data_IF_998236774420
#
_entry.id   IF_998236774420
#
_cell.length_a   1.000
_cell.length_b   1.000
_cell.length_c   1.000
_cell.angle_alpha   90.00
_cell.angle_beta   90.00
_cell.angle_gamma   90.00
#
_symmetry.space_group_name_H-M   'P 1'
#
loop_
_entity.id
_entity.type
_entity.pdbx_description
1 polymer ?
#
# COMPACT_ATOMS: atom_id res chain seq x y z
N UNK A 1 -5.27 4.56 27.49
CA UNK A 1 -5.92 5.03 26.47
C UNK A 1 -5.37 6.29 25.65
N UNK A 2 -4.66 7.63 26.55
CA UNK A 2 -4.06 8.60 25.75
C UNK A 2 -2.62 8.32 25.66
N UNK A 3 -1.90 7.50 26.06
CA UNK A 3 -0.86 6.75 25.96
C UNK A 3 -0.69 5.86 25.14
N UNK A 4 -1.35 4.93 24.44
CA UNK A 4 -1.38 4.16 23.37
C UNK A 4 -2.14 5.04 22.20
N UNK A 5 -2.85 5.31 22.34
CA UNK A 5 -2.91 6.67 21.31
C UNK A 5 -2.20 7.68 20.71
N UNK A 6 -1.26 8.10 21.46
CA UNK A 6 -0.01 9.02 21.14
C UNK A 6 1.02 7.97 20.46
N UNK A 7 1.32 6.72 21.15
CA UNK A 7 1.96 5.76 20.23
C UNK A 7 2.00 5.23 19.48
N UNK A 8 0.16 5.01 18.95
CA UNK A 8 -0.18 4.26 17.51
C UNK A 8 -0.04 5.47 17.23
N UNK A 9 0.25 6.69 17.06
CA UNK A 9 0.27 8.18 16.24
C UNK A 9 1.66 8.38 15.78
N UNK A 10 2.46 8.37 17.14
CA UNK A 10 4.24 8.06 16.20
C UNK A 10 4.42 6.80 15.76
N UNK A 11 3.59 5.89 15.81
CA UNK A 11 4.16 4.45 14.75
C UNK A 11 3.95 4.64 13.29
N UNK A 12 2.66 5.48 13.34
CA UNK A 12 1.96 5.99 11.66
C UNK A 12 3.04 7.02 10.99
N UNK A 13 3.46 8.26 12.17
CA UNK A 13 4.48 8.98 11.65
C UNK A 13 5.64 8.45 11.11
N UNK A 14 6.10 7.41 11.96
CA UNK A 14 7.56 6.83 11.47
C UNK A 14 7.06 6.30 10.35
N UNK A 15 5.95 5.19 9.96
CA UNK A 15 5.84 4.62 8.66
C UNK A 15 5.82 5.51 7.66
N UNK A 16 4.90 6.79 7.45
CA UNK A 16 4.38 7.44 6.73
C UNK A 16 5.95 8.21 5.84
N UNK A 17 6.69 8.40 6.88
CA UNK A 17 8.06 8.99 6.42
C UNK A 17 8.47 8.00 5.86
N UNK A 18 9.01 7.12 6.50
CA UNK A 18 9.99 5.84 5.46
C UNK A 18 9.26 5.44 4.48
N UNK A 19 8.07 5.10 4.40
CA UNK A 19 7.65 5.25 3.40
C UNK A 19 7.62 6.38 2.04
N UNK A 20 7.56 7.73 2.59
CA UNK A 20 7.74 8.38 1.58
C UNK A 20 9.30 8.80 1.54
N UNK A 21 9.84 8.27 2.02
CA UNK A 21 11.76 8.16 1.56
C UNK A 21 11.75 6.98 0.63
N UNK A 22 11.22 6.12 0.86
CA UNK A 22 11.68 5.01 -0.25
C UNK A 22 10.57 5.27 -1.37
N UNK A 23 9.56 5.60 -1.19
CA UNK A 23 8.86 6.49 -2.55
C UNK A 23 9.80 7.31 -3.58
N UNK A 24 10.35 8.26 -2.40
CA UNK A 24 10.74 9.28 -3.06
C UNK A 24 12.74 8.78 -3.57
N UNK A 25 13.06 7.73 -3.38
CA UNK A 25 14.30 7.08 -3.89
C UNK A 25 14.15 6.49 -5.15
N UNK A 26 12.47 5.79 -5.22
CA UNK A 26 11.84 5.35 -6.79
C UNK A 26 12.49 6.31 -7.88
N UNK A 27 13.32 5.98 -8.73
CA UNK A 27 13.79 6.57 -9.83
C UNK A 27 12.10 6.76 -10.76
N UNK A 28 11.97 7.98 -11.95
CA UNK A 28 10.94 7.96 -12.69
C UNK A 28 10.52 6.89 -13.31
N UNK A 29 9.38 5.95 -12.91
CA UNK A 29 9.33 5.02 -14.79
C UNK A 29 7.92 4.58 -14.20
N UNK A 30 7.93 3.96 -14.74
CA UNK A 30 6.42 3.11 -15.15
C UNK A 30 5.01 3.41 -14.24
N UNK A 31 5.59 3.38 -13.18
CA UNK A 31 4.56 3.15 -12.17
C UNK A 31 4.55 5.30 -11.55
N UNK A 32 3.22 5.33 -11.43
CA UNK A 32 3.24 7.07 -10.63
C UNK A 32 3.72 7.30 -9.39
N UNK A 33 4.59 8.15 -8.69
CA UNK A 33 4.41 8.93 -7.58
C UNK A 33 3.82 9.19 -6.72
N UNK A 34 3.74 8.40 -5.40
CA UNK A 34 2.97 8.85 -4.48
C UNK A 34 3.16 9.56 -3.65
N UNK A 35 2.55 10.31 -3.01
CA UNK A 35 3.20 11.60 -1.70
C UNK A 35 1.86 10.88 -0.46
N UNK A 36 2.92 11.19 0.44
CA UNK A 36 1.70 10.29 1.62
C UNK A 36 1.77 11.10 2.73
N UNK A 37 0.48 11.74 3.62
CA UNK A 37 0.64 12.27 4.80
C UNK A 37 -0.59 11.92 5.78
N UNK A 38 -0.45 12.04 6.80
CA UNK A 38 -1.37 11.74 7.90
C UNK A 38 -2.50 12.97 7.80
N UNK A 39 -3.81 12.90 8.24
CA UNK A 39 -4.96 13.42 8.07
C UNK A 39 -6.06 13.31 9.17
N UNK A 40 -6.71 14.51 9.76
CA UNK A 40 -7.61 14.35 10.57
C UNK A 40 -7.00 14.47 11.84
N UNK A 41 -6.75 13.63 13.11
CA UNK A 41 -6.51 13.83 14.36
C UNK A 41 -4.81 13.82 14.29
N UNK A 42 -4.25 15.33 14.98
CA UNK A 42 -2.98 15.62 15.09
C UNK A 42 -2.46 15.47 16.54
N UNK A 43 -2.54 14.49 16.89
CA UNK A 43 -2.44 14.06 18.41
C UNK A 43 -1.54 15.06 19.56
N UNK A 44 -2.57 16.10 19.40
CA UNK A 44 -3.00 17.07 20.42
C UNK A 44 -3.02 15.97 21.88
N UNK A 45 -3.19 16.36 23.03
CA UNK A 45 -3.81 16.16 24.12
C UNK A 45 -4.55 15.30 24.15
N UNK A 46 -4.59 13.76 23.57
CA UNK A 46 -5.79 13.19 23.60
C UNK A 46 -6.53 12.68 25.58
N UNK A 47 -5.46 12.94 26.48
CA UNK A 47 -6.46 13.09 27.74
C UNK A 47 -6.96 14.28 27.62
N UNK A 48 -6.46 14.95 27.48
CA UNK A 48 -7.59 16.62 27.80
C UNK A 48 -8.19 16.46 26.48
N UNK A 49 -8.62 15.98 25.49
CA UNK A 49 -9.60 16.35 24.53
C UNK A 49 -10.77 15.14 24.69
N UNK A 50 -10.32 13.72 25.69
CA UNK A 50 -11.19 12.82 25.86
C UNK A 50 -12.08 13.64 27.09
N UNK A 51 -11.50 13.92 28.08
CA UNK A 51 -11.85 14.79 29.66
C UNK A 51 -13.12 16.01 29.10
N UNK A 52 -12.59 17.01 28.02
CA UNK A 52 -13.57 17.97 27.43
C UNK A 52 -14.87 17.34 26.93
N UNK A 53 -14.51 16.28 25.64
CA UNK A 53 -15.71 15.64 25.09
C UNK A 53 -16.15 14.62 25.30
N UNK A 54 -16.17 14.72 26.37
CA UNK A 54 -16.80 13.42 27.39
C UNK A 54 -18.64 13.25 27.42
N UNK A 55 -19.01 14.51 27.52
CA UNK A 55 -20.16 14.58 27.28
C UNK A 55 -21.02 14.13 26.17
N UNK A 56 -20.46 14.99 24.97
CA UNK A 56 -20.37 14.77 23.22
C UNK A 56 -20.14 13.53 23.19
N UNK A 57 -19.49 12.80 23.49
CA UNK A 57 -18.96 11.16 23.48
C UNK A 57 -20.00 10.48 23.80
N UNK A 58 -20.58 10.62 24.82
CA UNK A 58 -21.70 10.03 25.94
C UNK A 58 -22.84 10.26 24.81
N UNK A 59 -23.52 11.13 24.52
CA UNK A 59 -24.53 11.38 23.27
C UNK A 59 -24.56 10.78 21.98
N UNK A 60 -23.18 10.67 21.53
CA UNK A 60 -23.00 9.91 20.41
C UNK A 60 -22.59 8.62 20.57
N UNK A 61 -22.73 8.34 21.67
CA UNK A 61 -22.26 6.48 21.56
C UNK A 61 -20.98 6.27 21.13
N UNK A 62 -20.49 7.07 20.96
CA UNK A 62 -18.75 6.69 20.14
C UNK A 62 -17.47 7.44 21.11
N UNK A 63 -16.46 7.48 20.94
CA UNK A 63 -15.61 8.72 20.99
C UNK A 63 -15.29 9.15 19.72
N UNK A 64 -15.12 10.73 19.76
CA UNK A 64 -15.34 11.50 18.42
C UNK A 64 -14.37 12.23 18.17
N UNK A 65 -12.96 11.93 19.13
CA UNK A 65 -11.95 12.63 18.77
C UNK A 65 -10.83 11.27 19.29
N UNK A 66 -9.53 11.39 18.45
CA UNK A 66 -8.62 10.57 18.68
C UNK A 66 -7.67 9.88 17.48
N UNK A 67 -6.93 8.73 17.40
CA UNK A 67 -6.26 8.06 16.44
C UNK A 67 -7.26 7.07 15.37
N UNK A 68 -8.34 6.94 15.77
CA UNK A 68 -9.52 6.42 15.00
C UNK A 68 -9.64 6.88 13.90
N UNK A 69 -9.59 8.56 13.90
CA UNK A 69 -9.94 10.05 13.08
C UNK A 69 -9.34 9.95 11.89
N UNK A 70 -7.85 9.63 12.54
CA UNK A 70 -6.60 9.70 11.60
C UNK A 70 -6.59 9.35 10.22
N UNK A 71 -6.72 9.46 9.10
CA UNK A 71 -6.39 8.64 7.92
C UNK A 71 -5.26 8.45 6.78
N UNK A 72 -4.78 8.00 6.48
CA UNK A 72 -3.76 7.89 5.33
C UNK A 72 -4.25 8.94 4.03
N UNK A 73 -3.61 10.36 3.78
CA UNK A 73 -3.95 10.67 2.18
C UNK A 73 -2.85 10.37 1.74
N UNK A 74 -3.26 9.97 0.52
CA UNK A 74 -2.10 9.65 -0.84
C UNK A 74 -2.56 10.47 -2.42
N UNK A 75 -1.33 11.06 -2.50
CA UNK A 75 -2.04 12.38 -3.60
C UNK A 75 -0.61 11.83 -4.86
N UNK A 76 -1.19 12.01 -6.23
CA UNK A 76 -0.30 12.01 -7.24
C UNK A 76 0.98 12.64 -7.25
N UNK A 77 1.90 12.55 -6.70
CA UNK A 77 3.07 13.93 -7.05
C UNK A 77 2.69 14.76 -8.90
N UNK A 78 2.83 13.94 -9.89
CA UNK A 78 3.10 14.39 -10.97
C UNK A 78 1.96 15.30 -11.22
N UNK A 79 0.90 15.15 -10.79
CA UNK A 79 -0.47 15.60 -11.32
C UNK A 79 -1.25 16.62 -10.09
N UNK A 80 -0.52 16.73 -8.56
CA UNK A 80 -0.81 17.33 -7.72
C UNK A 80 -2.35 17.30 -6.90
N UNK A 81 -2.68 16.11 -7.37
CA UNK A 81 -3.95 16.42 -6.77
C UNK A 81 -4.08 14.94 -6.02
N UNK A 82 -5.52 14.68 -5.19
CA UNK A 82 -5.19 13.12 -4.08
C UNK A 82 -5.61 12.29 -5.23
N UNK A 83 -5.43 11.08 -4.93
CA UNK A 83 -5.28 9.73 -5.54
C UNK A 83 -6.84 9.47 -5.94
N UNK A 84 -7.52 9.92 -5.17
CA UNK A 84 -9.05 9.41 -5.49
C UNK A 84 -9.52 9.85 -6.54
N UNK A 85 -8.82 11.35 -7.14
CA UNK A 85 -9.15 11.99 -8.53
C UNK A 85 -8.62 11.85 -9.72
N UNK A 86 -7.56 10.62 -9.29
CA UNK A 86 -6.83 10.31 -10.64
C UNK A 86 -7.98 8.98 -11.30
N UNK A 87 -7.79 8.83 -12.35
CA UNK A 87 -8.40 7.55 -13.06
C UNK A 87 -8.19 6.35 -12.31
N UNK A 88 -9.36 5.14 -12.44
CA UNK A 88 -9.15 3.81 -11.72
C UNK A 88 -7.92 3.03 -12.17
N UNK A 89 -7.21 3.29 -13.29
CA UNK A 89 -6.02 2.29 -13.68
C UNK A 89 -4.64 3.28 -12.92
N UNK A 90 -4.86 4.79 -12.46
CA UNK A 90 -3.55 5.46 -11.88
C UNK A 90 -3.94 5.05 -10.61
N UNK A 91 -5.16 5.07 -10.19
CA UNK A 91 -5.49 4.50 -8.92
C UNK A 91 -4.62 3.52 -7.99
N UNK A 92 -5.03 2.23 -9.21
CA UNK A 92 -4.45 0.86 -8.82
C UNK A 92 -3.03 0.97 -9.40
N UNK A 93 -2.11 1.78 -9.67
CA UNK A 93 -0.89 2.03 -10.44
C UNK A 93 -0.30 2.43 -9.11
N UNK A 94 -0.72 3.53 -8.45
CA UNK A 94 -0.19 4.18 -7.38
C UNK A 94 -0.49 3.19 -6.21
N UNK A 95 -1.49 2.71 -5.87
CA UNK A 95 -1.64 1.36 -5.09
C UNK A 95 -0.68 0.27 -5.02
N UNK A 96 -0.59 -0.06 -5.83
CA UNK A 96 1.22 -1.17 -6.44
C UNK A 96 2.05 -0.29 -6.48
N UNK A 97 2.97 0.72 -6.73
CA UNK A 97 3.72 1.48 -6.09
C UNK A 97 3.90 1.51 -4.41
N UNK A 98 2.90 2.09 -3.93
CA UNK A 98 3.09 1.80 -2.21
C UNK A 98 3.56 0.36 -1.95
N UNK A 99 2.33 -0.85 -2.25
CA UNK A 99 2.80 -1.78 -1.60
C UNK A 99 4.10 -2.46 -1.84
N UNK A 100 4.84 -2.29 -3.55
CA UNK A 100 6.20 -2.11 -3.62
C UNK A 100 6.94 -1.78 -2.75
N UNK A 101 6.83 -0.35 -2.31
CA UNK A 101 7.68 0.09 -1.99
C UNK A 101 7.72 -0.32 -0.03
N UNK A 102 6.23 -0.64 0.13
CA UNK A 102 6.63 -1.23 1.81
C UNK A 102 7.15 -2.41 1.91
N UNK A 103 6.77 -3.36 0.86
CA UNK A 103 7.86 -4.87 0.73
C UNK A 103 9.56 -4.18 0.69
N UNK A 104 9.74 -3.31 -0.07
CA UNK A 104 11.54 -2.80 -0.14
C UNK A 104 11.48 -2.62 1.58
N UNK A 105 10.73 -1.35 1.95
CA UNK A 105 11.02 -1.32 3.61
C UNK A 105 11.36 -2.62 4.66
N UNK A 106 9.75 -3.32 4.45
CA UNK A 106 9.95 -4.69 5.33
C UNK A 106 11.48 -5.16 5.15
N UNK A 107 11.81 -5.46 3.81
CA UNK A 107 12.94 -6.14 3.81
C UNK A 107 14.33 -5.77 4.09
N UNK A 108 14.43 -4.28 4.29
CA UNK A 108 15.16 -3.48 4.61
C UNK A 108 15.27 -3.49 6.18
N UNK A 109 14.46 -3.39 7.00
CA UNK A 109 14.12 -3.72 8.39
C UNK A 109 13.63 -5.07 9.00
N UNK A 110 13.95 -6.26 8.03
CA UNK A 110 13.67 -7.63 8.62
C UNK A 110 14.73 -8.40 8.08
N UNK A 111 15.93 -7.86 6.89
CA UNK A 111 16.90 -8.63 7.03
C UNK A 111 16.86 -9.55 5.58
N UNK A 112 15.90 -9.32 4.98
CA UNK A 112 14.96 -10.06 3.80
C UNK A 112 13.74 -10.03 3.23
N UNK A 113 13.43 -10.18 2.29
CA UNK A 113 12.23 -9.93 0.94
C UNK A 113 11.12 -10.73 1.63
N UNK A 114 10.05 -9.97 2.44
CA UNK A 114 8.54 -10.65 2.52
C UNK A 114 8.04 -11.40 1.07
N UNK A 115 7.13 -12.38 1.48
CA UNK A 115 6.57 -13.04 0.57
C UNK A 115 5.53 -11.92 -0.05
N UNK A 116 5.35 -11.97 -1.32
CA UNK A 116 4.16 -10.94 -1.95
C UNK A 116 3.02 -11.78 -2.62
N UNK A 117 2.14 -11.37 -2.09
CA UNK A 117 0.54 -11.90 -2.94
C UNK A 117 -0.20 -10.95 -3.83
N UNK A 118 0.03 -11.08 -4.86
CA UNK A 118 -1.23 -10.52 -5.61
C UNK A 118 -1.89 -10.87 -6.61
N UNK A 119 -3.03 -10.73 -6.28
CA UNK A 119 -4.52 -10.94 -6.87
C UNK A 119 -4.94 -10.15 -7.97
N UNK A 120 -4.79 -10.66 -9.37
CA UNK A 120 -5.40 -10.18 -10.57
C UNK A 120 -4.60 -8.97 -10.71
N UNK A 121 -3.99 -8.75 -10.36
CA UNK A 121 -2.77 -7.73 -10.40
C UNK A 121 -2.62 -7.52 -12.42
N UNK A 122 -2.59 -8.37 -12.51
CA UNK A 122 -1.54 -8.40 -13.83
C UNK A 122 -2.39 -7.81 -14.95
N UNK A 123 -3.97 -7.86 -14.83
CA UNK A 123 -5.36 -8.15 -15.63
C UNK A 123 -5.59 -6.75 -15.85
N UNK A 124 -5.11 -5.66 -14.61
CA UNK A 124 -5.27 -4.42 -14.61
C UNK A 124 -4.47 -2.99 -14.94
N UNK A 125 -3.08 -4.06 -15.32
CA UNK A 125 -2.02 -3.58 -15.75
C UNK A 125 -2.09 -2.99 -17.72
N UNK A 126 -1.91 -1.91 -18.25
CA UNK A 126 -0.83 -1.77 -19.54
C UNK A 126 -0.04 -2.71 -19.91
N UNK A 127 0.31 -3.50 -21.27
CA UNK A 127 1.87 -3.95 -21.52
C UNK A 127 3.09 -3.46 -20.59
N UNK A 128 3.13 -2.27 -20.92
CA UNK A 128 4.32 -1.68 -20.06
C UNK A 128 4.67 -1.76 -19.20
N UNK A 129 3.04 -1.37 -17.84
CA UNK A 129 3.39 -1.45 -16.62
C UNK A 129 3.12 -3.24 -15.80
N UNK A 130 2.88 -3.64 -16.60
CA UNK A 130 2.99 -5.34 -16.43
C UNK A 130 4.71 -5.57 -16.56
N UNK A 131 5.46 -5.66 -17.92
CA UNK A 131 6.47 -6.13 -17.75
C UNK A 131 7.20 -4.87 -16.62
N UNK A 132 7.76 -4.10 -16.61
CA UNK A 132 7.78 -3.39 -15.60
C UNK A 132 7.32 -3.33 -14.03
N UNK A 133 6.48 -4.13 -13.53
CA UNK A 133 5.90 -5.29 -12.25
C UNK A 133 6.55 -6.42 -12.80
N UNK A 134 7.03 -7.22 -13.58
CA UNK A 134 7.65 -8.42 -13.19
C UNK A 134 9.21 -8.22 -13.44
N UNK A 135 9.94 -7.12 -13.87
CA UNK A 135 10.99 -6.90 -13.74
C UNK A 135 11.31 -6.62 -12.31
N UNK A 136 10.44 -5.37 -11.86
CA UNK A 136 10.92 -5.10 -10.46
C UNK A 136 10.94 -6.56 -8.97
N UNK A 137 9.92 -7.40 -9.64
CA UNK A 137 9.57 -8.90 -8.37
C UNK A 137 10.61 -9.11 -8.81
N UNK A 138 11.42 -9.63 -9.98
CA UNK A 138 11.99 -10.79 -10.33
C UNK A 138 13.71 -10.40 -9.24
N UNK A 139 13.88 -12.01 -8.34
CA UNK A 139 15.22 -11.68 -7.60
C UNK A 139 14.75 -11.04 -6.28
N UNK A 140 13.40 -10.62 -6.30
CA UNK A 140 13.30 -9.62 -4.55
C UNK A 140 12.29 -10.92 -3.69
N UNK A 141 12.75 -12.13 -3.51
CA UNK A 141 12.45 -13.04 -2.93
C UNK A 141 10.72 -13.78 -3.33
N UNK A 142 9.82 -14.38 -2.70
CA UNK A 142 9.19 -15.20 -3.09
C UNK A 142 7.48 -14.59 -3.90
N UNK A 143 7.40 -14.24 -4.41
CA UNK A 143 6.26 -14.10 -5.48
C UNK A 143 5.05 -14.91 -5.84
N UNK A 144 3.79 -14.74 -4.96
CA UNK A 144 2.62 -15.62 -5.76
C UNK A 144 1.70 -14.50 -6.69
N UNK A 145 1.22 -15.04 -7.67
CA UNK A 145 0.68 -13.87 -8.24
C UNK A 145 -0.58 -15.07 -9.23
N UNK A 146 -1.74 -14.17 -9.12
CA UNK A 146 -3.11 -14.75 -10.13
C UNK A 146 -3.51 -13.61 -11.16
N UNK A 147 -3.84 -14.91 -12.34
CA UNK A 147 -4.80 -14.03 -13.23
C UNK A 147 -6.03 -15.25 -13.71
N UNK A 148 -6.76 -14.54 -14.49
CA UNK A 148 -7.72 -15.34 -15.30
C UNK A 148 -7.19 -15.63 -16.96
N UNK A 149 -6.03 -15.17 -16.69
CA UNK A 149 -5.97 -15.33 -18.37
C UNK A 149 -4.44 -15.40 -18.27
N UNK A 150 -4.01 -17.02 -18.64
CA UNK A 150 -2.26 -17.52 -18.50
C UNK A 150 -1.49 -16.20 -19.55
N UNK A 151 -2.04 -15.93 -20.56
CA UNK A 151 -1.29 -15.21 -21.26
C UNK A 151 -0.52 -13.72 -20.85
N UNK A 152 -1.62 -13.39 -19.57
CA UNK A 152 -0.77 -11.77 -19.06
C UNK A 152 0.50 -12.17 -18.34
N UNK A 153 0.83 -13.23 -18.15
CA UNK A 153 1.98 -13.80 -17.62
C UNK A 153 2.90 -14.62 -18.78
N UNK A 154 3.10 -14.73 -20.19
CA UNK A 154 4.00 -14.27 -20.61
C UNK A 154 4.91 -13.36 -20.71
N UNK A 155 5.26 -12.66 -20.39
CA UNK A 155 5.84 -11.61 -20.57
C UNK A 155 7.07 -11.98 -19.15
N UNK A 156 6.78 -12.65 -18.71
CA UNK A 156 7.99 -13.93 -17.03
C UNK A 156 8.81 -14.91 -17.93
N UNK A 157 8.32 -15.33 -18.85
CA UNK A 157 9.13 -16.29 -19.83
C UNK A 157 9.57 -17.64 -18.56
N UNK A 158 10.45 -18.24 -19.16
CA UNK A 158 10.71 -19.64 -18.07
C UNK A 158 11.16 -19.14 -16.32
N UNK A 159 11.23 -17.76 -16.29
CA UNK A 159 11.86 -17.99 -14.68
C UNK A 159 10.50 -18.14 -13.64
N UNK A 160 9.33 -18.13 -14.14
CA UNK A 160 8.36 -18.39 -12.81
C UNK A 160 7.94 -19.91 -13.15
N UNK A 161 7.60 -20.54 -12.07
CA UNK A 161 6.79 -21.97 -12.07
C UNK A 161 5.38 -21.17 -11.89
N UNK A 162 4.10 -22.09 -13.66
CA UNK A 162 3.48 -21.64 -13.42
C UNK A 162 2.40 -23.08 -12.79
N UNK A 163 1.02 -22.70 -12.82
CA UNK A 163 0.24 -23.58 -11.78
C UNK A 163 -1.37 -23.27 -12.84
N UNK A 164 -1.77 -24.35 -13.26
CA UNK A 164 -3.57 -24.05 -13.64
C UNK A 164 -4.09 -24.63 -12.35
N UNK A 165 -5.05 -24.02 -12.29
CA UNK A 165 -6.17 -23.90 -11.08
C UNK A 165 -8.01 -24.22 -11.70
N UNK A 166 -8.10 -25.57 -11.73
CA UNK A 166 -9.50 -25.55 -12.31
C UNK A 166 -10.44 -26.57 -11.43
N UNK A 167 -11.78 -25.93 -11.09
CA UNK A 167 -12.51 -26.95 -10.07
C UNK A 167 -11.49 -27.36 -8.92
N UNK A 168 -11.00 -26.63 -8.03
CA UNK A 168 -9.75 -26.81 -6.57
C UNK A 168 -8.72 -27.75 -6.91
N UNK A 169 -9.13 -28.09 -7.82
CA UNK A 169 -7.73 -28.69 -8.74
C UNK A 169 -6.42 -28.18 -9.20
N UNK A 170 -5.10 -28.54 -8.11
CA UNK A 170 -3.87 -27.54 -9.16
C UNK A 170 -2.88 -28.33 -10.17
N UNK A 171 -2.46 -27.88 -10.93
CA UNK A 171 -1.73 -28.86 -12.05
C UNK A 171 -0.57 -27.87 -12.65
N UNK A 172 0.56 -28.79 -13.20
CA UNK A 172 1.37 -27.27 -13.79
C UNK A 172 1.17 -27.07 -14.82
N UNK A 173 1.32 -26.12 -15.63
CA UNK A 173 0.91 -25.35 -16.37
C UNK A 173 2.28 -25.18 -17.64
#
# INVERSE_FOLDING_TARGET
>A
MAEHGAALHGARTRTVEALTEQLGALADGDFPRASLALDGWDASDLAESLRINRARDASAGRTTDGPHRQDLVVAHVAKGHPAFRSSTGEQKALLLGLVLAHAELVADRRGGPPIILLDEVAAHLDPGRRAALFKRLEGRGQVWMTATEAALFDPIGASATRFHVEAGTISPA
#
